data_IF_804478458167
#
_entry.id   IF_804478458167
#
_cell.length_a   1.000
_cell.length_b   1.000
_cell.length_c   1.000
_cell.angle_alpha   90.00
_cell.angle_beta   90.00
_cell.angle_gamma   90.00
#
_symmetry.space_group_name_H-M   'P 1'
#
loop_
_entity.id
_entity.type
_entity.pdbx_description
1 polymer ?
#
# COMPACT_ATOMS: atom_id res chain seq x y z
N UNK A 1 12.38 -10.77 23.70
CA UNK A 1 11.22 -10.62 24.50
C UNK A 1 9.95 -11.06 23.53
N UNK A 2 9.72 -12.30 23.26
CA UNK A 2 8.19 -12.60 22.95
C UNK A 2 7.09 -12.07 23.24
N UNK A 3 6.17 -11.47 22.91
CA UNK A 3 5.25 -10.38 23.19
C UNK A 3 3.91 -11.93 23.32
N UNK A 4 3.41 -12.15 25.06
CA UNK A 4 2.09 -13.43 24.67
C UNK A 4 1.11 -12.44 24.13
N UNK A 5 0.51 -13.39 23.62
CA UNK A 5 -1.32 -13.53 22.65
C UNK A 5 -1.73 -12.58 23.49
N UNK A 6 -2.00 -12.75 25.23
CA UNK A 6 -2.86 -11.65 26.01
C UNK A 6 -2.69 -10.49 25.67
N UNK A 7 -1.71 -9.42 25.91
CA UNK A 7 -1.56 -8.43 25.81
C UNK A 7 -2.08 -7.79 23.92
N UNK A 8 -1.95 -8.55 22.93
CA UNK A 8 -2.73 -8.21 21.71
C UNK A 8 -4.09 -8.33 21.73
N UNK A 9 -4.55 -9.23 22.35
CA UNK A 9 -5.87 -9.13 22.60
C UNK A 9 -6.85 -8.11 23.61
N UNK A 10 -6.20 -7.70 24.41
CA UNK A 10 -6.54 -6.26 25.03
C UNK A 10 -6.63 -4.85 24.15
N UNK A 11 -5.58 -4.90 23.50
CA UNK A 11 -5.13 -3.84 22.26
C UNK A 11 -5.90 -3.68 21.33
N UNK A 12 -6.51 -5.34 20.77
CA UNK A 12 -7.33 -5.43 20.09
C UNK A 12 -9.02 -4.89 20.11
N UNK A 13 -9.49 -5.04 21.33
CA UNK A 13 -10.25 -4.29 21.59
C UNK A 13 -11.13 -3.36 22.09
N UNK A 14 -10.19 -2.76 21.79
CA UNK A 14 -10.30 -1.14 21.67
C UNK A 14 -10.57 -0.49 20.44
N UNK A 15 -10.36 -0.71 19.44
CA UNK A 15 -10.53 -0.46 18.12
C UNK A 15 -11.00 -1.22 17.61
N UNK A 16 -12.23 -0.22 16.90
CA UNK A 16 -13.36 -0.50 15.68
C UNK A 16 -12.74 -0.02 14.09
N UNK A 17 -12.48 -0.67 13.16
CA UNK A 17 -12.89 -1.98 12.93
C UNK A 17 -11.83 -2.83 13.15
N UNK A 18 -12.47 -4.43 13.99
CA UNK A 18 -11.60 -5.22 14.61
C UNK A 18 -10.94 -5.94 14.06
N UNK A 19 -10.56 -5.98 12.94
CA UNK A 19 -9.25 -6.39 12.20
C UNK A 19 -8.55 -5.14 12.18
N UNK A 20 -8.37 -4.11 12.42
CA UNK A 20 -7.44 -2.84 12.75
C UNK A 20 -6.70 -3.30 14.25
N UNK A 21 -7.42 -3.77 14.89
CA UNK A 21 -7.11 -3.94 16.15
C UNK A 21 -5.91 -4.66 16.16
N UNK A 22 -6.00 -6.12 15.80
CA UNK A 22 -4.80 -6.61 15.52
C UNK A 22 -3.28 -6.00 14.70
N UNK A 23 -3.75 -4.98 13.84
CA UNK A 23 -2.91 -4.54 12.76
C UNK A 23 -1.81 -3.69 13.98
N UNK A 24 -3.00 -2.98 14.24
CA UNK A 24 -2.29 -1.90 15.56
C UNK A 24 -1.90 -2.48 16.66
N UNK A 25 -1.77 -3.39 17.14
CA UNK A 25 -1.52 -4.04 18.30
C UNK A 25 0.32 -4.66 17.53
N UNK A 26 0.53 -5.28 16.47
CA UNK A 26 1.05 -5.31 16.02
C UNK A 26 2.31 -4.23 15.64
N UNK A 27 1.54 -3.26 15.21
CA UNK A 27 2.50 -1.90 14.97
C UNK A 27 3.31 -1.31 16.48
N UNK A 28 2.27 -1.63 17.43
CA UNK A 28 2.90 -1.25 19.10
C UNK A 28 3.93 -2.45 19.20
N UNK A 29 3.95 -3.86 19.05
CA UNK A 29 5.23 -4.10 18.96
C UNK A 29 5.94 -4.61 18.20
N UNK A 30 6.09 -3.63 16.90
CA UNK A 30 7.12 -3.05 16.39
C UNK A 30 7.41 -1.87 16.22
N UNK A 31 7.28 -1.03 17.05
CA UNK A 31 7.67 0.26 18.08
C UNK A 31 7.02 1.30 17.48
N UNK A 32 6.01 1.66 16.47
CA UNK A 32 5.09 2.32 16.23
C UNK A 32 3.96 2.91 17.49
N UNK A 33 4.15 4.53 17.85
CA UNK A 33 2.84 4.97 17.96
C UNK A 33 1.99 4.13 17.64
N UNK A 34 1.14 3.85 18.85
CA UNK A 34 -0.45 3.07 18.46
C UNK A 34 -1.68 4.10 17.86
N UNK A 35 -1.14 5.18 18.58
CA UNK A 35 -2.31 6.05 18.06
C UNK A 35 -2.52 6.72 16.73
N UNK A 36 -0.95 6.87 15.97
CA UNK A 36 -0.82 7.55 14.70
C UNK A 36 -1.00 6.22 14.14
N UNK A 37 -0.16 5.18 14.19
CA UNK A 37 -1.39 4.32 13.18
C UNK A 37 -2.44 4.24 13.17
N UNK A 38 -3.18 4.57 14.25
CA UNK A 38 -5.06 4.46 14.26
C UNK A 38 -5.43 5.25 13.25
N UNK A 39 -4.54 6.81 13.51
CA UNK A 39 -5.18 8.00 12.65
C UNK A 39 -4.66 7.95 11.35
N UNK A 40 -3.68 7.13 10.66
CA UNK A 40 -3.30 6.43 9.64
C UNK A 40 -4.33 5.70 8.76
N UNK A 41 -4.76 4.49 9.71
CA UNK A 41 -5.62 3.85 8.93
C UNK A 41 -6.98 4.42 9.10
N UNK A 42 -7.47 5.11 9.88
CA UNK A 42 -9.02 5.63 9.88
C UNK A 42 -8.92 6.91 8.94
N UNK A 43 -7.72 7.40 8.33
CA UNK A 43 -7.49 8.24 7.40
C UNK A 43 -7.92 7.25 5.84
N UNK A 44 -7.14 6.93 5.84
CA UNK A 44 -7.55 5.30 4.83
C UNK A 44 -8.56 5.01 4.44
N UNK A 45 -9.66 4.74 4.86
CA UNK A 45 -10.43 4.12 5.30
C UNK A 45 -11.19 5.15 5.07
N UNK A 46 -11.26 6.44 5.03
CA UNK A 46 -12.09 7.56 5.11
C UNK A 46 -11.75 8.16 3.56
N UNK A 47 -10.69 7.55 3.28
CA UNK A 47 -10.34 8.42 1.76
C UNK A 47 -10.34 7.74 0.41
N UNK A 48 -10.29 6.39 0.90
CA UNK A 48 -10.01 5.32 -0.25
C UNK A 48 -11.06 5.45 -0.88
N UNK A 49 -12.54 5.18 -0.52
CA UNK A 49 -13.82 5.08 -1.30
C UNK A 49 -13.89 6.68 -2.42
N UNK A 50 -12.82 7.65 -2.12
CA UNK A 50 -12.75 8.75 -2.96
C UNK A 50 -11.17 8.41 -3.98
N UNK A 51 -10.81 7.42 -3.88
CA UNK A 51 -9.77 7.01 -4.74
C UNK A 51 -9.84 7.21 -6.09
N UNK A 52 -11.04 7.08 -6.31
CA UNK A 52 -11.78 7.17 -8.05
C UNK A 52 -10.88 6.09 -9.22
N UNK A 53 -11.27 6.09 -10.56
CA UNK A 53 -10.51 5.52 -11.12
C UNK A 53 -9.45 5.93 -12.13
N UNK A 54 -8.71 5.41 -11.97
CA UNK A 54 -6.82 5.79 -12.75
C UNK A 54 -6.52 5.38 -13.66
N UNK A 55 -6.79 6.15 -14.99
CA UNK A 55 -6.37 4.96 -16.16
C UNK A 55 -5.15 4.47 -16.25
N UNK A 56 -4.51 3.68 -16.47
CA UNK A 56 -2.42 2.84 -16.13
C UNK A 56 -2.93 2.77 -18.21
N UNK A 57 -1.59 3.36 -18.79
CA UNK A 57 -1.30 3.25 -20.46
C UNK A 57 -1.19 1.97 -20.57
N UNK A 58 -0.82 1.16 -20.06
CA UNK A 58 -0.12 -0.18 -20.44
C UNK A 58 1.32 -0.23 -20.85
N UNK A 59 1.73 -1.80 -20.81
CA UNK A 59 3.20 -1.41 -21.35
C UNK A 59 3.46 -3.41 -21.54
N UNK A 60 4.25 -3.64 -22.52
CA UNK A 60 4.37 -4.60 -23.15
C UNK A 60 6.23 -5.08 -22.12
N UNK A 61 6.13 -5.98 -21.90
CA UNK A 61 7.23 -7.38 -20.74
C UNK A 61 7.51 -8.45 -20.98
N UNK A 62 8.92 -8.35 -20.82
CA UNK A 62 8.84 -10.40 -21.19
C UNK A 62 8.26 -11.10 -20.40
N UNK A 63 7.60 -11.10 -19.50
CA UNK A 63 6.29 -11.63 -19.07
C UNK A 63 4.46 -11.75 -19.68
N UNK A 64 4.38 -10.25 -20.99
CA UNK A 64 3.82 -10.42 -21.60
C UNK A 64 2.84 -8.80 -21.64
N UNK A 65 1.49 -8.70 -22.60
CA UNK A 65 1.30 -7.44 -23.09
C UNK A 65 -0.01 -7.23 -21.74
N UNK A 66 0.02 -6.57 -21.80
CA UNK A 66 -0.41 -5.63 -20.67
C UNK A 66 -1.29 -4.13 -21.23
N UNK A 67 -2.77 -4.51 -21.61
CA UNK A 67 -3.06 -3.52 -22.65
C UNK A 67 -3.66 -2.11 -21.90
N UNK A 68 -3.81 -1.11 -22.10
CA UNK A 68 -4.36 0.17 -21.08
C UNK A 68 -5.55 -0.08 -20.56
N UNK A 69 -6.18 0.29 -19.13
CA UNK A 69 -7.13 -0.16 -18.62
C UNK A 69 -7.45 0.82 -17.35
N UNK A 70 -8.34 0.84 -16.58
CA UNK A 70 -8.68 1.56 -15.71
C UNK A 70 -8.56 0.76 -14.09
N UNK A 71 -7.74 1.58 -13.45
CA UNK A 71 -7.33 0.75 -12.04
C UNK A 71 -8.46 1.12 -10.59
N UNK A 72 -8.51 0.13 -9.93
CA UNK A 72 -9.36 0.28 -9.55
C UNK A 72 -8.58 -0.13 -7.89
N UNK A 73 -8.82 0.69 -6.68
CA UNK A 73 -8.65 0.30 -5.32
C UNK A 73 -9.89 -0.07 -4.15
N UNK A 74 -10.00 -1.75 -4.64
CA UNK A 74 -10.70 -2.62 -3.80
C UNK A 74 -10.45 -2.39 -2.01
N UNK A 75 -11.06 -2.70 -1.01
CA UNK A 75 -10.94 -3.32 0.18
C UNK A 75 -9.62 -4.23 0.49
N UNK A 76 -8.89 -4.65 0.02
CA UNK A 76 -8.30 -6.14 -0.01
C UNK A 76 -7.13 -5.33 0.13
N UNK A 77 -6.88 -4.69 -1.66
CA UNK A 77 -5.93 -3.67 -1.80
C UNK A 77 -5.55 -2.68 -0.77
N UNK A 78 -6.21 -1.90 -0.30
CA UNK A 78 -6.29 -0.81 1.20
C UNK A 78 -5.83 -1.54 2.32
N UNK A 79 -6.28 -2.56 2.80
CA UNK A 79 -5.46 -3.55 4.46
C UNK A 79 -4.39 -4.03 3.54
N UNK A 80 -4.50 -4.76 2.34
CA UNK A 80 -2.75 -4.74 2.30
C UNK A 80 -1.70 -3.46 2.02
N UNK A 81 -2.53 -2.53 1.74
CA UNK A 81 -1.61 -1.15 1.89
C UNK A 81 -1.43 -0.81 2.78
N UNK A 82 -2.02 -0.56 3.75
CA UNK A 82 -1.90 -0.37 5.24
C UNK A 82 -1.07 -0.98 6.41
N UNK A 83 -1.79 -2.74 5.93
CA UNK A 83 -0.69 -3.52 6.45
C UNK A 83 0.84 -3.62 6.24
N UNK A 84 1.43 -3.27 5.03
CA UNK A 84 2.55 -2.88 4.67
C UNK A 84 3.39 -1.50 5.04
N UNK A 85 2.30 -0.37 5.42
CA UNK A 85 2.74 0.71 5.75
C UNK A 85 2.80 0.93 6.94
N UNK A 86 2.11 -0.26 8.18
CA UNK A 86 2.09 -0.32 9.38
C UNK A 86 3.57 -1.73 10.18
N UNK A 87 3.10 -2.97 9.28
CA UNK A 87 4.24 -3.58 10.23
C UNK A 87 5.33 -3.68 9.81
N UNK A 88 6.09 -2.33 9.74
CA UNK A 88 7.52 -2.69 8.94
C UNK A 88 8.70 -2.83 9.27
N UNK A 89 8.37 -3.97 9.95
CA UNK A 89 10.05 -4.85 9.86
C UNK A 89 10.89 -4.51 8.96
N UNK A 90 10.58 -4.93 7.50
CA UNK A 90 10.88 -5.54 6.48
C UNK A 90 12.30 -4.43 5.76
N UNK A 91 11.96 -3.12 5.93
CA UNK A 91 12.88 -2.34 5.17
C UNK A 91 13.42 -1.01 5.50
N UNK A 92 14.44 -0.98 5.82
CA UNK A 92 15.39 0.11 6.16
C UNK A 92 14.70 1.58 5.34
N UNK A 93 14.56 1.76 4.75
CA UNK A 93 14.18 3.37 3.89
C UNK A 93 12.44 3.64 4.25
N UNK A 94 12.36 2.83 5.33
CA UNK A 94 11.05 3.31 5.94
C UNK A 94 10.64 4.05 6.44
N UNK A 95 11.27 4.75 7.74
CA UNK A 95 11.23 5.86 8.28
C UNK A 95 10.46 7.31 8.06
N UNK A 96 10.41 7.45 6.38
CA UNK A 96 9.77 8.82 5.69
C UNK A 96 8.60 8.31 5.61
N UNK A 97 7.71 7.60 5.97
CA UNK A 97 6.68 7.25 6.16
C UNK A 97 5.30 7.48 7.06
N UNK A 98 6.25 7.77 8.34
CA UNK A 98 5.19 8.24 9.81
C UNK A 98 5.03 9.55 9.39
N UNK A 99 5.24 10.08 8.65
CA UNK A 99 4.83 11.97 8.43
C UNK A 99 4.53 11.98 7.25
N UNK A 100 3.39 10.78 6.35
CA UNK A 100 2.95 11.36 5.17
C UNK A 100 1.23 10.96 5.69
N UNK A 101 0.77 11.59 5.28
CA UNK A 101 -1.07 11.82 4.91
C UNK A 101 -1.30 10.17 3.87
N UNK A 102 -2.84 9.60 4.72
CA UNK A 102 -3.29 9.02 3.62
C UNK A 102 -3.80 9.66 2.61
N UNK A 103 -3.57 10.69 2.69
CA UNK A 103 -3.93 11.52 1.09
C UNK A 103 -2.75 11.51 -0.15
N UNK A 104 -1.17 11.94 0.55
CA UNK A 104 -0.15 11.94 0.12
C UNK A 104 0.08 10.51 -0.08
N UNK A 105 0.03 9.50 0.36
CA UNK A 105 0.17 8.17 -0.19
C UNK A 105 -0.42 7.94 -1.24
N UNK A 106 -2.04 8.02 -1.53
CA UNK A 106 -2.89 7.80 -2.24
C UNK A 106 -2.67 8.43 -3.23
N UNK A 107 -2.08 10.15 -3.33
CA UNK A 107 -1.70 10.68 -4.53
C UNK A 107 -0.30 10.55 -5.34
N UNK A 108 0.53 9.98 -3.72
CA UNK A 108 1.77 9.30 -5.10
C UNK A 108 1.44 7.84 -5.51
N UNK A 109 0.42 7.11 -5.20
CA UNK A 109 0.03 5.86 -5.98
C UNK A 109 -0.65 6.11 -7.54
N UNK A 110 -1.22 7.36 -6.91
CA UNK A 110 -1.85 7.97 -8.49
C UNK A 110 -1.17 8.42 -9.88
N UNK A 111 -0.15 8.54 -9.18
CA UNK A 111 0.98 9.11 -9.68
C UNK A 111 1.67 8.49 -10.61
N UNK A 112 2.12 7.44 -9.83
CA UNK A 112 3.09 6.09 -10.13
C UNK A 112 2.45 5.44 -10.94
N UNK A 113 0.51 5.10 -11.24
CA UNK A 113 -0.04 4.32 -12.08
C UNK A 113 0.02 5.46 -13.45
N UNK A 114 0.15 6.67 -13.54
CA UNK A 114 -0.20 7.59 -14.39
C UNK A 114 1.25 7.42 -15.42
N UNK A 115 2.15 7.78 -14.45
CA UNK A 115 3.55 8.01 -15.38
C UNK A 115 4.50 7.75 -14.10
N UNK A 116 4.33 5.73 -14.42
CA UNK A 116 5.99 5.13 -14.16
C UNK A 116 6.97 5.59 -14.55
N UNK A 117 8.10 5.95 -13.69
CA UNK A 117 9.71 5.94 -14.08
C UNK A 117 9.70 4.00 -14.53
N UNK A 118 9.74 3.47 -13.94
CA UNK A 118 9.90 2.06 -14.13
C UNK A 118 8.46 1.42 -14.47
N UNK A 119 8.86 -0.04 -14.81
CA UNK A 119 7.71 -1.51 -14.90
C UNK A 119 8.11 -2.57 -15.04
N UNK A 120 7.64 -3.77 -14.51
CA UNK A 120 8.47 -4.89 -14.45
C UNK A 120 7.25 -5.69 -14.14
N UNK A 121 7.93 -7.23 -14.36
CA UNK A 121 6.73 -8.47 -14.42
C UNK A 121 6.72 -8.12 -12.64
N UNK A 122 5.59 -8.59 -12.10
CA UNK A 122 4.95 -8.73 -10.99
C UNK A 122 5.52 -10.04 -10.65
N UNK A 123 5.46 -10.52 -9.28
CA UNK A 123 6.15 -11.78 -9.02
C UNK A 123 4.88 -13.05 -8.73
N UNK A 124 3.95 -12.64 -9.51
CA UNK A 124 2.90 -13.69 -9.79
C UNK A 124 2.53 -13.36 -11.25
N UNK A 125 1.31 -14.38 -11.83
CA UNK A 125 1.12 -13.93 -13.39
C UNK A 125 0.49 -12.78 -13.29
N UNK A 126 0.18 -12.69 -14.42
CA UNK A 126 -1.18 -11.41 -14.32
C UNK A 126 -0.94 -9.94 -13.85
N UNK A 127 0.47 -10.16 -12.91
CA UNK A 127 0.67 -8.73 -12.02
C UNK A 127 1.60 -8.15 -12.54
N UNK A 128 1.59 -7.03 -12.49
CA UNK A 128 2.87 -5.85 -12.61
C UNK A 128 3.37 -4.89 -11.58
N UNK A 129 4.96 -4.72 -11.53
CA UNK A 129 4.99 -3.71 -10.28
C UNK A 129 5.48 -2.65 -11.12
N UNK A 130 5.07 -1.35 -10.62
CA UNK A 130 5.07 0.14 -11.43
C UNK A 130 6.14 0.89 -10.46
N UNK A 131 7.11 1.81 -10.74
CA UNK A 131 7.91 2.36 -9.69
C UNK A 131 7.50 3.67 -10.40
N UNK A 132 8.00 4.94 -9.43
CA UNK A 132 8.16 6.06 -9.52
C UNK A 132 9.00 6.76 -8.55
N UNK A 133 9.76 7.48 -8.75
CA UNK A 133 10.42 8.27 -7.86
C UNK A 133 9.64 9.15 -7.35
N UNK A 134 9.37 9.46 -5.84
CA UNK A 134 8.55 10.68 -5.47
C UNK A 134 9.73 11.48 -4.40
N UNK A 135 9.77 12.81 -5.36
CA UNK A 135 10.87 13.55 -4.72
C UNK A 135 10.24 13.97 -3.08
N UNK A 136 8.36 13.79 -3.04
CA UNK A 136 7.68 14.13 -1.37
C UNK A 136 8.31 13.11 -0.76
N UNK A 137 8.62 11.65 -1.08
CA UNK A 137 9.01 10.79 -0.14
C UNK A 137 10.43 10.30 0.28
N UNK A 138 10.86 11.08 -1.12
CA UNK A 138 12.40 11.34 -1.04
C UNK A 138 12.71 9.69 -1.43
N UNK A 139 12.35 9.00 -1.86
CA UNK A 139 12.41 7.54 -2.41
C UNK A 139 11.39 7.09 -3.44
N UNK A 140 11.96 6.34 -3.80
CA UNK A 140 10.87 5.17 -4.63
C UNK A 140 9.51 4.98 -4.52
N UNK A 141 8.16 5.05 -4.98
CA UNK A 141 7.06 4.96 -4.83
C UNK A 141 6.89 3.50 -5.34
N UNK A 142 6.40 2.35 -5.26
CA UNK A 142 6.28 1.10 -6.00
C UNK A 142 4.44 0.50 -5.93
N UNK A 143 4.02 0.37 -6.49
CA UNK A 143 2.53 -0.12 -6.68
C UNK A 143 2.44 -1.46 -7.56
N UNK A 144 1.80 -2.08 -7.17
CA UNK A 144 1.76 -3.62 -7.49
C UNK A 144 0.27 -3.55 -8.24
N UNK A 145 0.32 -3.52 -9.41
CA UNK A 145 -0.89 -4.02 -10.08
C UNK A 145 -1.29 -5.30 -11.00
N UNK A 146 -2.52 -5.94 -10.74
CA UNK A 146 -3.21 -7.48 -11.22
C UNK A 146 -4.05 -6.95 -12.11
N UNK A 147 -4.01 -7.33 -13.45
CA UNK A 147 -5.34 -7.50 -14.37
C UNK A 147 -6.14 -8.40 -13.66
N UNK A 148 -7.38 -8.30 -13.66
CA UNK A 148 -8.57 -8.82 -13.30
C UNK A 148 -9.49 -9.20 -14.71
N UNK A 149 -9.42 -8.15 -15.68
CA UNK A 149 -10.44 -8.35 -16.53
C UNK A 149 -9.71 -7.64 -18.02
N UNK A 150 -10.34 -7.62 -19.14
CA UNK A 150 -10.13 -6.76 -20.18
C UNK A 150 -9.96 -5.05 -19.62
N UNK A 151 -9.15 -4.77 -19.95
CA UNK A 151 -9.11 -2.89 -19.69
C UNK A 151 -9.22 -2.57 -18.10
N UNK A 152 -8.93 -3.76 -17.06
CA UNK A 152 -9.33 -3.85 -15.27
C UNK A 152 -8.51 -4.38 -15.16
N UNK A 153 -7.70 -3.03 -14.05
CA UNK A 153 -6.83 -3.63 -13.04
C UNK A 153 -7.25 -3.15 -11.38
N UNK A 154 -6.26 -3.93 -10.53
CA UNK A 154 -6.48 -3.85 -9.40
C UNK A 154 -5.30 -3.70 -8.46
N UNK A 155 -5.33 -2.55 -7.20
CA UNK A 155 -3.97 -2.35 -7.12
C UNK A 155 -3.99 -3.49 -5.48
N UNK A 156 -2.87 -4.56 -5.74
CA UNK A 156 -2.87 -5.02 -5.02
C UNK A 156 -2.46 -5.00 -3.49
N UNK A 157 -1.26 -4.25 -3.82
CA UNK A 157 -0.63 -3.44 -3.26
C UNK A 157 0.20 -1.87 -3.32
N UNK A 158 0.98 -1.36 -2.64
CA UNK A 158 1.33 0.15 -2.72
C UNK A 158 2.44 -0.30 -0.93
N UNK A 159 3.89 0.61 -1.76
CA UNK A 159 4.87 0.72 -1.08
C UNK A 159 6.33 1.40 -1.09
N UNK A 160 6.56 1.87 -0.35
CA UNK A 160 8.17 2.54 -0.15
C UNK A 160 9.35 1.69 -0.59
N UNK A 161 10.02 2.01 -1.69
CA UNK A 161 11.49 0.81 -1.99
C UNK A 161 12.44 1.87 -2.50
N UNK A 162 13.43 1.44 -1.45
CA UNK A 162 15.10 1.64 -1.65
C UNK A 162 15.89 1.21 -2.93
N UNK A 163 15.07 -0.42 -3.40
CA UNK A 163 15.73 -0.79 -4.41
C UNK A 163 15.16 -1.34 -5.36
N UNK A 164 14.58 -0.65 -6.15
CA UNK A 164 14.45 -0.56 -7.79
C UNK A 164 14.88 0.00 -8.80
#
# INVERSE_FOLDING_TARGET
MGVKTSELDQVSCLFSPKEFGQLLAQAWLNGWDANDAKKLAEKFEKEYPYFGNIWFKGATLSCGVFDGGWVILDKEGVKHIIKRHILTRAYRSKDKFKYLSAQDIMREIKETIRNPDDVDCGKKPNSMLLVRYSPKLGTKMAVVLEKVGNGWYRIVTAFPASKY
#
